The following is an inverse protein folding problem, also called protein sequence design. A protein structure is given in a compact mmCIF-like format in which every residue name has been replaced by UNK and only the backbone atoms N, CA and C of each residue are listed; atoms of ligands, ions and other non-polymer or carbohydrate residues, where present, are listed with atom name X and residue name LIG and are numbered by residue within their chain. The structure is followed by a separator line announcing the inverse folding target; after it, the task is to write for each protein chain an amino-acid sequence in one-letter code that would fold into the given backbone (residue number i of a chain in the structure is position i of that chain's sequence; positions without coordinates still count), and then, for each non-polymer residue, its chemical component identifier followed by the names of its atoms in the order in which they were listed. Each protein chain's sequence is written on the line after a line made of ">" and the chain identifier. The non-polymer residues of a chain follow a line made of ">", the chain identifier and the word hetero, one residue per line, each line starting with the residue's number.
data_IF_010804899670
#
_entry.id   IF_010804899670
#
_cell.length_a   1.000
_cell.length_b   1.000
_cell.length_c   1.000
_cell.angle_alpha   90.00
_cell.angle_beta   90.00
_cell.angle_gamma   90.00
#
_symmetry.space_group_name_H-M   'P 1'
#
loop_
_entity.id
_entity.type
_entity.pdbx_description
1 polymer ?
#
# COMPACT_ATOMS: atom_id res chain seq x y z
N UNK A 1 38.88 68.45 30.71
CA UNK A 1 37.59 67.69 29.61
C UNK A 1 37.82 65.48 29.90
N UNK A 2 37.34 65.22 31.05
CA UNK A 2 38.22 63.86 31.21
C UNK A 2 36.83 62.88 30.27
N UNK A 3 37.62 62.04 29.67
CA UNK A 3 36.92 61.09 28.12
C UNK A 3 36.53 60.33 28.85
N UNK A 4 34.81 59.82 29.17
CA UNK A 4 34.67 58.44 29.55
C UNK A 4 34.54 57.89 28.62
N UNK A 5 34.98 56.41 27.84
CA UNK A 5 35.05 55.10 27.23
C UNK A 5 34.17 54.24 27.92
N UNK A 6 32.79 53.90 27.15
CA UNK A 6 32.56 52.88 27.78
C UNK A 6 33.26 51.54 27.42
N UNK A 7 33.36 50.79 28.03
CA UNK A 7 34.49 49.40 27.77
C UNK A 7 33.11 48.32 27.16
N UNK A 8 33.11 47.72 25.80
CA UNK A 8 31.87 47.30 25.17
C UNK A 8 32.36 45.97 26.43
N UNK A 9 31.18 45.14 27.10
CA UNK A 9 31.21 43.94 27.77
C UNK A 9 30.96 42.75 26.42
N UNK A 10 32.31 42.04 26.27
CA UNK A 10 32.42 40.92 25.34
C UNK A 10 31.16 39.51 25.86
N UNK A 11 30.22 39.58 25.23
CA UNK A 11 29.48 38.94 25.22
C UNK A 11 30.29 37.58 24.65
N UNK A 12 29.98 36.86 25.44
CA UNK A 12 31.01 35.58 25.63
C UNK A 12 29.96 34.65 24.64
N UNK A 13 30.48 34.18 23.60
CA UNK A 13 30.30 32.81 22.96
C UNK A 13 30.10 31.84 23.63
N UNK A 14 28.80 31.28 23.74
CA UNK A 14 28.88 29.87 24.80
C UNK A 14 28.87 28.77 23.39
N UNK A 15 30.16 27.72 23.73
CA UNK A 15 30.24 26.87 22.72
C UNK A 15 29.73 25.75 23.57
N UNK A 16 29.26 24.88 22.75
CA UNK A 16 29.52 23.22 23.74
C UNK A 16 30.61 22.80 23.79
N UNK A 17 30.72 22.31 24.83
CA UNK A 17 31.99 21.34 25.33
C UNK A 17 32.15 20.10 24.12
N UNK A 18 33.56 19.47 23.78
CA UNK A 18 34.19 18.38 23.13
C UNK A 18 32.91 16.91 24.11
N UNK A 19 33.06 17.29 25.45
CA UNK A 19 32.24 16.17 26.20
C UNK A 19 30.56 16.20 25.96
N UNK A 20 30.54 17.55 26.32
CA UNK A 20 28.21 17.41 26.07
C UNK A 20 28.49 17.34 24.79
N UNK A 21 29.13 17.45 23.74
CA UNK A 21 28.54 16.69 22.15
C UNK A 21 29.01 15.32 22.04
N UNK A 22 29.96 14.56 22.98
CA UNK A 22 30.16 13.30 22.94
C UNK A 22 28.76 12.55 23.83
N UNK A 23 28.29 13.23 24.80
CA UNK A 23 27.38 12.87 25.55
C UNK A 23 25.91 12.43 24.75
N UNK A 24 25.80 13.77 24.19
CA UNK A 24 24.45 13.85 23.28
C UNK A 24 24.45 12.64 22.04
N UNK A 25 25.48 12.95 21.39
CA UNK A 25 25.82 11.44 20.22
C UNK A 25 25.35 10.15 20.53
N UNK A 26 26.05 9.92 21.85
CA UNK A 26 25.42 8.79 22.79
C UNK A 26 24.25 8.28 22.95
N UNK A 27 23.87 9.37 23.68
CA UNK A 27 21.84 9.64 23.84
C UNK A 27 21.52 9.05 22.53
N UNK A 28 21.59 10.06 21.45
CA UNK A 28 20.98 10.28 20.23
C UNK A 28 21.39 8.82 19.44
N UNK A 29 22.30 8.00 19.52
CA UNK A 29 22.49 6.97 18.99
C UNK A 29 21.79 5.87 19.45
N UNK A 30 21.76 6.14 21.02
CA UNK A 30 20.71 5.14 22.13
C UNK A 30 19.55 5.20 21.09
N UNK A 31 18.62 6.23 21.41
CA UNK A 31 17.50 6.47 20.85
C UNK A 31 16.93 6.29 19.31
N UNK A 32 17.90 6.35 18.42
CA UNK A 32 18.03 6.25 17.17
C UNK A 32 17.98 3.99 16.99
N UNK A 33 18.65 3.39 17.88
CA UNK A 33 18.67 2.43 17.11
C UNK A 33 16.80 1.41 18.13
N UNK A 34 16.23 2.11 18.51
CA UNK A 34 14.76 2.26 18.97
C UNK A 34 13.82 2.76 18.41
N UNK A 35 14.13 4.15 17.95
CA UNK A 35 13.56 4.64 16.82
C UNK A 35 13.26 4.17 15.38
N UNK A 36 14.55 3.94 14.88
CA UNK A 36 14.26 3.33 13.75
C UNK A 36 13.44 2.13 12.89
N UNK A 37 13.60 0.71 13.92
CA UNK A 37 12.63 -0.17 13.44
C UNK A 37 11.19 0.23 13.56
N UNK A 38 11.11 0.67 14.65
CA UNK A 38 9.43 1.70 14.88
C UNK A 38 8.78 2.18 14.01
N UNK A 39 9.51 2.97 13.49
CA UNK A 39 9.35 4.38 11.70
C UNK A 39 9.06 3.10 11.01
N UNK A 40 9.89 2.29 10.78
CA UNK A 40 9.44 0.95 9.68
C UNK A 40 8.68 0.26 9.32
N UNK A 41 7.98 0.12 10.85
CA UNK A 41 6.91 -0.76 11.06
C UNK A 41 5.52 -0.08 10.62
N UNK A 42 5.42 1.60 11.28
CA UNK A 42 4.76 2.27 11.31
C UNK A 42 4.48 2.69 9.50
N UNK A 43 5.49 2.76 8.80
CA UNK A 43 5.28 2.94 7.22
C UNK A 43 4.96 1.78 6.83
N UNK A 44 5.57 0.39 6.96
CA UNK A 44 4.63 -0.69 6.07
C UNK A 44 3.24 -1.23 6.52
N UNK A 45 2.80 -0.72 7.35
CA UNK A 45 1.49 -0.81 7.93
C UNK A 45 0.31 0.34 7.03
N UNK A 46 1.07 1.32 6.85
CA UNK A 46 0.72 2.87 6.44
C UNK A 46 0.82 2.28 4.74
N UNK A 47 1.40 1.36 3.89
CA UNK A 47 1.85 0.85 2.43
C UNK A 47 0.69 -0.46 2.84
N UNK A 48 0.53 -1.30 3.52
CA UNK A 48 -0.61 -2.27 3.52
C UNK A 48 -1.87 -1.54 3.77
N UNK A 49 -2.16 -0.52 4.18
CA UNK A 49 -3.25 0.35 4.43
C UNK A 49 -3.64 0.55 3.18
N UNK A 50 -2.69 1.95 2.57
CA UNK A 50 -3.18 2.31 1.10
C UNK A 50 -3.53 1.48 0.31
N UNK A 51 -2.28 0.36 0.51
CA UNK A 51 -2.68 -1.19 -1.24
C UNK A 51 -4.09 -1.74 -0.91
N UNK A 52 -4.51 -1.78 0.15
CA UNK A 52 -5.41 -2.91 0.65
C UNK A 52 -6.37 -1.30 -0.13
N UNK A 53 -6.55 0.04 0.43
CA UNK A 53 -7.45 0.73 -0.27
C UNK A 53 -7.57 0.85 -1.74
N UNK A 54 -6.13 0.58 -2.55
CA UNK A 54 -6.02 0.89 -3.79
C UNK A 54 -6.72 -0.68 -4.57
N UNK A 55 -6.98 -1.40 -3.82
CA UNK A 55 -6.97 -2.94 -4.29
C UNK A 55 -8.74 -2.35 -4.60
N UNK A 56 -8.82 -2.33 -3.41
CA UNK A 56 -10.71 -2.16 -3.10
C UNK A 56 -11.61 -1.25 -4.13
N UNK A 57 -10.40 -0.11 -4.10
CA UNK A 57 -10.70 0.98 -5.68
C UNK A 57 -10.74 0.08 -6.95
N UNK A 58 -9.59 -0.95 -7.04
CA UNK A 58 -9.90 -1.81 -8.53
C UNK A 58 -10.39 -2.67 -8.62
N UNK A 59 -11.58 -3.48 -7.49
CA UNK A 59 -12.68 -4.48 -7.56
C UNK A 59 -13.97 -3.48 -7.63
N UNK A 60 -13.89 -2.42 -6.79
CA UNK A 60 -15.06 -1.11 -7.34
C UNK A 60 -15.28 -1.40 -8.80
N UNK A 61 -13.71 -0.44 -9.64
CA UNK A 61 -13.98 -0.16 -10.83
C UNK A 61 -14.40 -1.64 -11.28
N UNK A 62 -13.44 -2.54 -11.39
CA UNK A 62 -13.96 -3.66 -12.21
C UNK A 62 -15.73 -3.95 -12.01
N UNK A 63 -15.96 -3.93 -10.84
CA UNK A 63 -17.48 -4.29 -10.64
C UNK A 63 -18.11 -3.24 -11.61
N UNK A 64 -17.97 -1.88 -11.50
CA UNK A 64 -18.94 -0.93 -12.16
C UNK A 64 -18.55 -1.18 -13.83
N UNK A 65 -17.50 -1.62 -14.41
CA UNK A 65 -16.84 -1.59 -15.43
C UNK A 65 -18.37 -3.41 -15.71
N UNK A 66 -18.45 -3.92 -15.28
CA UNK A 66 -19.07 -5.24 -15.62
C UNK A 66 -20.77 -4.79 -15.81
N UNK A 67 -21.17 -3.54 -15.04
CA UNK A 67 -22.49 -2.58 -14.56
C UNK A 67 -22.31 -2.08 -16.04
N UNK A 68 -21.71 -1.22 -16.83
CA UNK A 68 -21.83 -0.43 -17.24
C UNK A 68 -21.59 -0.91 -19.11
N UNK A 69 -20.77 -1.82 -19.42
CA UNK A 69 -20.38 -2.51 -20.09
C UNK A 69 -21.23 -3.71 -20.31
N UNK A 70 -21.92 -4.29 -19.60
CA UNK A 70 -22.95 -5.20 -19.44
C UNK A 70 -22.02 -6.13 -19.86
N UNK A 71 -20.96 -6.68 -19.29
CA UNK A 71 -19.93 -7.58 -19.49
C UNK A 71 -18.72 -8.15 -18.50
N UNK A 72 -18.63 -9.08 -18.42
CA UNK A 72 -17.61 -10.26 -17.08
C UNK A 72 -16.84 -9.44 -17.36
N UNK A 73 -16.17 -8.51 -16.09
CA UNK A 73 -15.05 -8.13 -15.55
C UNK A 73 -13.54 -9.02 -14.54
N UNK A 74 -12.41 -8.73 -15.28
CA UNK A 74 -11.67 -9.65 -13.99
C UNK A 74 -10.84 -8.67 -13.34
N UNK A 75 -10.61 -9.12 -12.02
CA UNK A 75 -9.60 -8.14 -11.46
C UNK A 75 -8.89 -9.06 -10.49
N UNK A 76 -7.34 -8.87 -10.95
CA UNK A 76 -6.77 -9.72 -10.00
C UNK A 76 -5.08 -9.40 -9.81
N UNK A 77 -4.05 -9.97 -9.41
CA UNK A 77 -2.88 -9.77 -8.85
C UNK A 77 -2.19 -10.34 -10.48
N UNK A 78 -1.43 -9.62 -11.02
CA UNK A 78 -1.23 -9.79 -12.64
C UNK A 78 0.58 -9.75 -12.32
N UNK A 79 1.81 -10.36 -13.20
CA UNK A 79 3.12 -10.50 -12.77
C UNK A 79 3.43 -9.65 -14.04
N UNK A 80 2.33 -10.25 -15.30
CA UNK A 80 2.87 -10.02 -17.06
C UNK A 80 2.11 -8.23 -17.38
N UNK A 81 1.04 -8.39 -16.69
CA UNK A 81 -0.04 -7.17 -16.87
C UNK A 81 -1.15 -7.45 -17.63
N UNK A 82 -0.90 -8.64 -18.39
CA UNK A 82 -2.24 -9.33 -19.00
C UNK A 82 -3.12 -10.80 -18.54
N UNK A 83 -2.69 -11.87 -17.33
CA UNK A 83 -3.15 -12.40 -16.95
C UNK A 83 -2.66 -12.42 -15.68
N UNK A 84 -3.54 -13.34 -15.25
CA UNK A 84 -3.49 -13.27 -13.40
C UNK A 84 -2.37 -14.17 -12.60
N UNK A 85 -1.87 -13.55 -11.93
CA UNK A 85 -1.11 -14.39 -11.08
C UNK A 85 -1.55 -14.69 -9.52
N UNK A 86 -0.83 -15.55 -8.84
CA UNK A 86 -1.28 -16.08 -7.59
C UNK A 86 -0.77 -14.86 -6.41
N UNK A 87 0.50 -13.96 -7.10
CA UNK A 87 1.12 -13.25 -6.35
C UNK A 87 1.58 -12.32 -7.22
N UNK A 88 1.73 -10.80 -6.85
CA UNK A 88 2.64 -9.51 -7.73
C UNK A 88 2.22 -8.87 -6.77
N UNK A 89 2.96 -7.48 -7.46
CA UNK A 89 3.25 -6.03 -6.83
C UNK A 89 2.39 -5.42 -7.83
N UNK A 90 1.26 -5.72 -8.71
CA UNK A 90 0.93 -5.32 -9.64
C UNK A 90 -0.96 -6.16 -9.58
N UNK A 91 -1.60 -4.62 -10.03
CA UNK A 91 -3.15 -5.60 -10.27
C UNK A 91 -3.43 -5.25 -11.41
N UNK A 92 -4.38 -5.54 -12.02
CA UNK A 92 -4.65 -5.34 -13.24
C UNK A 92 -6.49 -5.57 -13.24
N UNK A 93 -7.35 -4.95 -14.23
CA UNK A 93 -8.64 -5.03 -14.42
C UNK A 93 -8.82 -5.23 -15.72
N UNK A 94 -9.43 -6.16 -16.32
CA UNK A 94 -9.17 -6.35 -17.56
C UNK A 94 -10.77 -7.23 -17.98
N UNK A 95 -10.92 -6.69 -19.24
CA UNK A 95 -11.89 -7.85 -19.67
C UNK A 95 -11.47 -8.76 -20.27
N UNK A 96 -11.98 -9.66 -20.60
CA UNK A 96 -11.60 -10.96 -21.61
C UNK A 96 -12.89 -11.31 -22.66
N UNK A 97 -12.68 -11.55 -23.88
CA UNK A 97 -13.82 -11.91 -24.47
C UNK A 97 -14.56 -13.96 -24.08
N UNK A 98 -15.67 -13.94 -23.79
CA UNK A 98 -16.41 -15.52 -23.88
C UNK A 98 -15.96 -16.35 -24.89
N UNK A 99 -15.85 -15.82 -25.77
CA UNK A 99 -15.54 -16.80 -26.60
C UNK A 99 -14.15 -16.97 -27.37
N UNK A 100 -13.57 -16.21 -27.03
CA UNK A 100 -11.97 -16.46 -27.30
C UNK A 100 -11.05 -15.96 -26.03
N UNK A 101 -10.57 -16.54 -25.57
CA UNK A 101 -9.48 -16.31 -24.02
C UNK A 101 -8.72 -15.54 -23.97
N UNK A 102 -8.16 -15.30 -25.35
CA UNK A 102 -6.66 -14.93 -26.20
C UNK A 102 -7.11 -13.25 -26.42
N UNK A 103 -8.15 -12.55 -26.81
CA UNK A 103 -8.75 -11.46 -26.54
C UNK A 103 -9.22 -10.89 -25.15
N UNK A 104 -8.35 -10.08 -24.89
CA UNK A 104 -8.09 -9.24 -23.52
C UNK A 104 -8.15 -7.48 -23.93
N UNK A 105 -9.07 -6.77 -23.14
CA UNK A 105 -8.68 -5.84 -23.12
C UNK A 105 -8.30 -5.26 -21.95
N UNK A 106 -7.11 -4.21 -21.71
CA UNK A 106 -7.05 -4.07 -20.43
C UNK A 106 -7.25 -2.67 -19.82
N UNK A 107 -7.92 -2.83 -18.65
CA UNK A 107 -8.62 -1.31 -18.17
C UNK A 107 -8.12 -0.59 -17.45
N UNK A 108 -7.29 -1.28 -16.29
CA UNK A 108 -6.71 -0.33 -15.51
C UNK A 108 -5.72 -1.85 -15.13
N UNK A 109 -4.28 -0.33 -14.89
CA UNK A 109 -3.47 -1.28 -14.04
C UNK A 109 -2.86 -0.51 -12.71
N UNK A 110 -2.51 -1.03 -12.05
CA UNK A 110 -2.23 -0.85 -10.72
C UNK A 110 -0.77 -1.85 -10.41
N UNK A 111 -0.30 -0.91 -9.63
CA UNK A 111 0.90 -0.67 -9.48
C UNK A 111 1.59 -0.50 -7.91
N UNK A 112 1.57 -1.52 -7.15
CA UNK A 112 1.55 -1.01 -5.69
C UNK A 112 2.92 -0.83 -4.78
N UNK A 113 3.65 0.06 -4.05
CA UNK A 113 4.27 0.82 -3.84
C UNK A 113 5.06 0.00 -2.72
N UNK A 114 6.35 0.03 -2.38
CA UNK A 114 7.15 -0.28 -1.54
C UNK A 114 7.20 -2.26 -0.77
N UNK A 115 6.97 -2.72 -2.32
CA UNK A 115 7.57 -4.14 -2.12
C UNK A 115 6.00 -4.88 -1.73
N UNK A 116 5.12 -3.96 -1.03
CA UNK A 116 3.40 -5.06 -1.06
C UNK A 116 3.15 -5.93 -2.06
N UNK A 117 2.82 -6.89 -1.56
CA UNK A 117 2.64 -8.12 -2.56
C UNK A 117 0.91 -8.54 -2.52
N UNK A 118 0.23 -8.18 -3.62
CA UNK A 118 -1.33 -8.95 -3.64
C UNK A 118 -1.43 -10.10 -4.07
N UNK A 119 -1.92 -11.33 -2.91
CA UNK A 119 -1.95 -12.72 -3.63
C UNK A 119 -3.35 -13.27 -3.05
N UNK A 120 -3.48 -14.40 -3.25
CA UNK A 120 -5.06 -15.16 -3.54
C UNK A 120 -5.52 -14.94 -4.78
N UNK A 121 -6.90 -15.75 -4.74
CA UNK A 121 -7.80 -16.07 -5.81
C UNK A 121 -6.86 -15.74 -7.39
N UNK A 122 -6.25 -16.41 -7.58
CA UNK A 122 -5.44 -16.88 -8.78
C UNK A 122 -6.07 -16.70 -10.36
N UNK A 123 -7.01 -17.26 -10.41
CA UNK A 123 -8.11 -17.40 -11.44
C UNK A 123 -8.56 -15.97 -11.37
N UNK A 124 -8.84 -15.00 -10.86
CA UNK A 124 -8.73 -13.75 -10.81
C UNK A 124 -10.31 -13.93 -10.12
N UNK A 125 -10.77 -12.56 -9.39
CA UNK A 125 -12.32 -12.17 -8.75
C UNK A 125 -12.95 -11.63 -10.15
N UNK A 126 -14.23 -12.23 -10.46
CA UNK A 126 -14.75 -12.57 -12.05
C UNK A 126 -16.04 -11.40 -11.14
N UNK A 127 -16.97 -10.52 -12.06
CA UNK A 127 -17.74 -9.84 -11.60
C UNK A 127 -18.91 -9.55 -13.06
N UNK A 128 -19.82 -10.18 -12.35
CA UNK A 128 -20.68 -10.12 -13.83
C UNK A 128 -21.39 -9.19 -13.99
N UNK A 129 -22.33 -8.87 -15.46
CA UNK A 129 -22.73 -7.96 -16.04
C UNK A 129 -23.75 -7.63 -14.76
N UNK A 130 -24.49 -8.20 -13.86
CA UNK A 130 -25.28 -7.86 -12.79
C UNK A 130 -24.78 -7.04 -11.27
N UNK A 131 -23.31 -6.96 -11.42
CA UNK A 131 -22.55 -6.86 -10.50
C UNK A 131 -22.06 -7.65 -9.05
N UNK A 132 -22.68 -8.93 -9.42
CA UNK A 132 -22.18 -9.56 -8.52
C UNK A 132 -21.04 -10.57 -8.90
N UNK A 133 -20.43 -11.08 -7.64
CA UNK A 133 -19.17 -11.67 -7.88
C UNK A 133 -19.05 -13.69 -8.17
N UNK A 134 -18.56 -14.15 -9.23
CA UNK A 134 -18.80 -15.67 -9.70
C UNK A 134 -18.88 -16.73 -8.31
N UNK A 135 -17.95 -15.79 -7.42
CA UNK A 135 -17.97 -17.11 -5.81
C UNK A 135 -17.56 -15.63 -4.70
N UNK A 136 -17.77 -16.36 -3.77
CA UNK A 136 -17.19 -15.51 -2.54
C UNK A 136 -15.39 -15.81 -2.58
N UNK A 137 -14.74 -14.92 -2.38
CA UNK A 137 -12.90 -14.89 -2.75
C UNK A 137 -12.75 -13.85 -1.56
N UNK A 138 -11.43 -13.99 -1.39
CA UNK A 138 -10.73 -12.86 -0.63
C UNK A 138 -9.07 -12.36 -1.11
N UNK A 139 -8.46 -11.60 -1.38
CA UNK A 139 -7.29 -10.90 -1.69
C UNK A 139 -6.10 -10.86 -0.53
N UNK A 140 -4.97 -11.38 -0.07
CA UNK A 140 -3.90 -10.37 0.66
C UNK A 140 -3.24 -9.92 0.18
N UNK A 141 -3.46 -8.73 0.62
CA UNK A 141 -2.52 -7.72 1.23
C UNK A 141 -1.57 -7.48 1.66
N UNK A 142 -0.05 -7.72 1.51
CA UNK A 142 0.96 -7.71 2.52
C UNK A 142 2.17 -7.00 2.31
N UNK A 143 2.85 -6.68 3.53
CA UNK A 143 4.59 -6.40 3.27
C UNK A 143 5.08 -6.85 4.96
N UNK A 144 6.56 -6.82 4.06
CA UNK A 144 7.17 -7.46 5.70
C UNK A 144 6.38 -7.58 7.03
N UNK A 145 5.70 -9.10 7.04
CA UNK A 145 4.65 -9.16 7.64
C UNK A 145 3.37 -9.05 8.24
N UNK A 146 3.16 -8.10 8.08
CA UNK A 146 1.83 -7.02 8.03
C UNK A 146 0.96 -7.20 6.93
N UNK A 147 0.18 -7.46 7.34
CA UNK A 147 -1.78 -8.05 6.23
C UNK A 147 -2.74 -7.86 6.64
N UNK A 148 -3.84 -7.71 5.43
CA UNK A 148 -4.73 -7.40 5.56
C UNK A 148 -5.35 -8.36 4.13
N UNK A 149 -6.99 -8.43 4.30
CA UNK A 149 -7.58 -9.32 3.65
C UNK A 149 -8.85 -8.72 2.92
N UNK A 150 -8.75 -8.30 2.00
CA UNK A 150 -9.95 -7.17 1.11
C UNK A 150 -10.71 -8.82 0.53
N UNK A 151 -12.37 -8.90 1.08
CA UNK A 151 -13.08 -9.82 1.04
C UNK A 151 -14.10 -9.36 0.07
N UNK A 152 -14.42 -10.28 -0.91
CA UNK A 152 -15.43 -10.40 -1.89
C UNK A 152 -16.77 -11.48 -1.61
N UNK A 153 -17.66 -10.58 -1.26
CA UNK A 153 -18.88 -11.70 -1.15
C UNK A 153 -19.44 -11.94 -2.88
N UNK A 154 -20.79 -13.18 -2.77
CA UNK A 154 -21.01 -13.51 -3.80
C UNK A 154 -21.87 -12.09 -4.54
N UNK A 155 -22.19 -11.47 -3.51
CA UNK A 155 -23.19 -10.04 -3.91
C UNK A 155 -22.44 -8.95 -4.14
N UNK A 156 -21.02 -9.31 -4.58
CA UNK A 156 -20.58 -7.65 -5.24
C UNK A 156 -20.28 -7.26 -3.75
N UNK A 157 -20.41 -7.33 -2.63
CA UNK A 157 -19.54 -6.27 -1.60
C UNK A 157 -18.61 -6.61 -1.51
N UNK A 158 -17.50 -5.14 -1.36
CA UNK A 158 -15.93 -5.67 -1.16
C UNK A 158 -15.73 -5.04 0.49
N UNK A 159 -15.02 -5.46 1.00
CA UNK A 159 -15.09 -4.71 2.70
C UNK A 159 -13.33 -5.36 2.85
N UNK A 160 -12.82 -4.70 3.53
CA UNK A 160 -11.29 -4.78 4.46
C UNK A 160 -10.84 -5.30 5.57
N UNK A 161 -10.54 -6.47 5.77
CA UNK A 161 -10.41 -6.83 6.92
C UNK A 161 -8.68 -7.17 7.45
N UNK A 162 -8.84 -7.09 8.40
CA UNK A 162 -7.34 -7.56 9.60
C UNK A 162 -6.59 -8.99 9.20
N UNK A 163 -7.97 -10.19 9.21
CA UNK A 163 -8.04 -11.15 9.10
C UNK A 163 -8.46 -12.00 8.28
N UNK A 164 -8.80 -13.47 8.06
CA UNK A 164 -8.87 -13.97 6.66
C UNK A 164 -10.59 -13.81 6.73
N UNK A 165 -11.46 -13.53 5.60
CA UNK A 165 -12.86 -13.51 5.40
C UNK A 165 -13.35 -15.11 6.01
N UNK A 166 -13.66 -14.91 6.91
CA UNK A 166 -15.11 -16.12 7.24
C UNK A 166 -16.21 -15.82 6.65
#
# INVERSE_FOLDING_TARGET
>A
MSHLYPHPLHRGSRGFTLVELMVTVAVLGIIAVVAVPAMTDMINNSRVRGASEEVTGALQLARSEALKRNQRIIACASASGTSCAASASRMVVYWQDPANAATTELVREISMPGSVQVSGAAAGIQFRASGVADSAQQLQVSVAGHSRYVCVQISGVISVKKVTCS
#
